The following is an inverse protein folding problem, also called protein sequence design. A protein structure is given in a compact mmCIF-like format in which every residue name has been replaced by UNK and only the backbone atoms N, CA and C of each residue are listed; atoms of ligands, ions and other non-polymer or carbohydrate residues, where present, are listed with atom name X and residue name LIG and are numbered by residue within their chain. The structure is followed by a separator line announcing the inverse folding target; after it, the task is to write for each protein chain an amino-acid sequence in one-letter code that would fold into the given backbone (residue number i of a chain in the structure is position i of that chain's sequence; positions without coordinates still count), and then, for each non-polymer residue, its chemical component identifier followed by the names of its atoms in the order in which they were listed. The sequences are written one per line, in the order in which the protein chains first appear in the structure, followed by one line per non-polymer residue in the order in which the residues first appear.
data_IF_811906775786
#
_entry.id   IF_811906775786
#
_cell.length_a   1.000
_cell.length_b   1.000
_cell.length_c   1.000
_cell.angle_alpha   90.00
_cell.angle_beta   90.00
_cell.angle_gamma   90.00
#
_symmetry.space_group_name_H-M   'P 1'
#
loop_
_entity.id
_entity.type
_entity.pdbx_description
1 polymer ?
#
# COMPACT_ATOMS: atom_id res chain seq x y z
N UNK A 1 4.54 -7.12 -11.62
CA UNK A 1 5.75 -6.99 -10.70
C UNK A 1 6.89 -8.35 -11.15
N UNK A 2 7.43 -8.20 -10.80
CA UNK A 2 8.82 -9.40 -10.93
C UNK A 2 8.57 -10.52 -10.37
N UNK A 3 7.90 -11.89 -10.30
CA UNK A 3 8.12 -12.80 -9.20
C UNK A 3 9.57 -13.08 -9.06
N UNK A 4 9.62 -13.23 -7.55
CA UNK A 4 11.06 -13.87 -7.33
C UNK A 4 11.01 -15.46 -6.93
N UNK A 5 11.28 -15.69 -7.95
CA UNK A 5 12.02 -17.43 -7.97
C UNK A 5 12.54 -17.99 -6.94
N UNK A 6 12.12 -18.52 -6.19
CA UNK A 6 12.53 -19.18 -5.08
C UNK A 6 14.58 -18.91 -4.21
N UNK A 7 15.24 -19.05 -5.24
CA UNK A 7 16.21 -19.14 -4.81
C UNK A 7 16.77 -17.46 -4.58
N UNK A 8 16.57 -16.75 -5.00
CA UNK A 8 16.70 -14.75 -5.01
C UNK A 8 16.04 -14.72 -3.86
N UNK A 9 15.06 -15.34 -3.60
CA UNK A 9 14.41 -14.44 -2.22
C UNK A 9 14.58 -14.90 -1.19
N UNK A 10 15.28 -16.23 -1.23
CA UNK A 10 15.84 -16.38 0.28
C UNK A 10 17.12 -15.79 0.68
N UNK A 11 17.96 -15.29 -0.76
CA UNK A 11 19.03 -14.33 -0.21
C UNK A 11 18.77 -13.16 0.35
N UNK A 12 17.55 -12.41 0.13
CA UNK A 12 17.60 -11.16 0.21
C UNK A 12 16.95 -10.97 1.76
N UNK A 13 17.70 -10.05 2.46
CA UNK A 13 17.64 -9.76 3.93
C UNK A 13 16.13 -9.73 3.55
N UNK A 14 15.56 -10.88 4.73
CA UNK A 14 13.84 -10.70 5.33
C UNK A 14 13.95 -9.03 6.58
N UNK A 15 12.16 -8.70 6.27
CA UNK A 15 12.11 -7.79 7.31
C UNK A 15 12.10 -8.15 8.76
N UNK A 16 12.67 -7.16 9.82
CA UNK A 16 13.72 -7.34 10.76
C UNK A 16 12.18 -7.70 11.69
N UNK A 17 11.15 -6.57 11.20
CA UNK A 17 9.88 -6.15 11.87
C UNK A 17 9.02 -7.63 12.13
N UNK A 18 7.99 -7.26 12.92
CA UNK A 18 6.96 -8.31 12.87
C UNK A 18 5.66 -8.19 12.25
N UNK A 19 5.77 -8.68 10.96
CA UNK A 19 5.02 -7.90 9.88
C UNK A 19 3.42 -8.63 10.56
N UNK A 20 3.04 -9.68 11.28
CA UNK A 20 1.83 -9.87 12.25
C UNK A 20 1.60 -9.23 13.04
N UNK A 21 2.03 -7.84 13.43
CA UNK A 21 1.91 -6.86 14.30
C UNK A 21 1.47 -5.35 14.10
N UNK A 22 1.66 -5.39 11.85
CA UNK A 22 1.19 -4.05 11.80
C UNK A 22 -0.12 -4.05 11.59
N UNK A 23 -0.38 -2.89 11.94
CA UNK A 23 -1.77 -1.98 12.07
C UNK A 23 -1.83 -1.73 11.04
N UNK A 24 -3.00 -1.28 9.76
CA UNK A 24 -3.08 -0.44 8.45
C UNK A 24 -4.14 0.82 9.27
N UNK A 25 -2.39 1.52 9.43
CA UNK A 25 -2.64 2.97 9.98
C UNK A 25 -2.61 3.96 8.96
N UNK A 26 -2.12 3.63 7.95
CA UNK A 26 -2.10 4.56 6.75
C UNK A 26 -3.25 3.69 5.41
N UNK A 27 -3.85 4.05 4.86
CA UNK A 27 -4.56 3.97 3.58
C UNK A 27 -3.66 4.63 2.56
N UNK A 28 -3.72 3.99 1.22
CA UNK A 28 -2.90 4.33 0.23
C UNK A 28 -3.64 4.42 -1.07
N UNK A 29 -4.29 5.49 -1.71
CA UNK A 29 -5.09 5.50 -2.84
C UNK A 29 -4.18 5.56 -3.95
N UNK A 30 -3.90 4.30 -4.74
CA UNK A 30 -2.97 4.36 -5.98
C UNK A 30 -1.59 3.80 -6.12
N UNK A 31 -1.72 2.23 -5.92
CA UNK A 31 -0.33 1.57 -6.12
C UNK A 31 0.10 1.32 -6.78
N UNK A 32 0.79 2.98 -7.40
CA UNK A 32 2.11 2.72 -7.92
C UNK A 32 3.02 2.81 -7.58
N UNK A 33 4.35 2.74 -9.20
CA UNK A 33 5.40 2.44 -8.91
C UNK A 33 6.27 3.43 -8.10
N UNK A 34 5.59 4.48 -8.17
CA UNK A 34 6.14 5.59 -6.90
C UNK A 34 5.78 5.41 -5.64
N UNK A 35 4.71 5.13 -5.93
CA UNK A 35 4.47 5.14 -4.13
C UNK A 35 4.89 3.78 -3.08
N UNK A 36 4.88 2.30 -4.48
CA UNK A 36 5.89 1.47 -3.83
C UNK A 36 7.53 1.56 -4.05
N UNK A 37 8.19 2.72 -4.55
CA UNK A 37 9.53 3.05 -4.24
C UNK A 37 10.32 4.29 -3.43
N UNK A 38 8.59 4.77 -2.58
CA UNK A 38 9.04 6.30 -2.16
C UNK A 38 8.39 6.05 -0.80
N UNK A 39 6.91 6.17 -0.67
CA UNK A 39 6.38 6.42 0.79
C UNK A 39 6.35 4.88 1.52
N UNK A 40 5.74 4.01 0.91
CA UNK A 40 5.81 2.10 1.50
C UNK A 40 7.45 2.44 1.65
N UNK A 41 8.53 2.58 0.96
CA UNK A 41 10.38 2.04 1.27
C UNK A 41 10.28 2.97 2.68
N UNK A 42 9.97 4.14 2.58
CA UNK A 42 10.02 5.15 4.11
C UNK A 42 9.43 4.27 5.01
N UNK A 43 8.29 4.17 4.78
CA UNK A 43 8.02 2.93 5.92
C UNK A 43 8.21 2.09 6.32
N UNK A 44 8.59 1.49 5.30
CA UNK A 44 9.59 0.33 5.51
C UNK A 44 10.97 0.22 6.44
N UNK A 45 11.34 1.22 5.81
CA UNK A 45 12.81 1.61 6.91
C UNK A 45 12.88 1.91 8.27
N UNK A 46 10.95 2.65 8.57
CA UNK A 46 10.65 3.51 9.67
C UNK A 46 10.61 2.20 10.64
N UNK A 47 9.76 1.12 10.03
CA UNK A 47 9.62 -0.03 10.79
C UNK A 47 10.87 -0.84 11.09
N UNK A 48 11.55 -1.04 10.27
CA UNK A 48 13.13 -1.59 10.65
C UNK A 48 14.22 -0.93 11.99
N UNK A 49 13.35 0.34 12.14
CA UNK A 49 14.79 1.07 12.80
C UNK A 49 13.82 1.51 14.49
N UNK A 50 12.57 0.84 14.28
CA UNK A 50 11.76 1.12 15.30
C UNK A 50 10.33 0.05 16.09
N UNK A 51 9.68 0.18 16.97
CA UNK A 51 9.06 -0.74 17.01
C UNK A 51 7.38 -0.50 16.56
N UNK A 52 7.59 0.56 15.36
CA UNK A 52 6.15 0.72 15.14
C UNK A 52 5.16 -0.49 14.90
N UNK A 53 4.02 -0.04 15.34
CA UNK A 53 2.79 -0.92 14.13
C UNK A 53 2.27 -0.26 13.34
N UNK A 54 2.80 1.00 12.28
CA UNK A 54 2.35 1.50 11.60
C UNK A 54 2.41 0.83 9.71
N UNK A 55 1.21 -0.29 9.68
CA UNK A 55 1.41 -0.71 8.29
C UNK A 55 0.57 -0.13 7.46
N UNK A 56 0.69 -0.33 5.91
CA UNK A 56 -0.01 0.48 4.99
C UNK A 56 -1.32 -0.77 4.06
N UNK A 57 -2.64 -0.05 4.25
CA UNK A 57 -3.40 -0.96 3.36
C UNK A 57 -3.22 -0.34 1.85
N UNK A 58 -3.46 -1.16 0.98
CA UNK A 58 -3.22 -0.26 -0.65
C UNK A 58 -4.44 -0.41 -1.25
N UNK A 59 -4.75 0.77 -2.00
CA UNK A 59 -6.33 0.91 -2.48
C UNK A 59 -5.51 1.17 -3.95
N UNK A 60 -6.37 0.26 -5.04
CA UNK A 60 -6.20 0.72 -6.59
C UNK A 60 -8.27 1.17 -6.65
N UNK A 61 -8.58 2.38 -7.05
CA UNK A 61 -10.46 2.22 -7.32
C UNK A 61 -10.04 2.54 -8.49
N UNK A 62 -9.73 2.42 -9.72
CA UNK A 62 -9.56 2.16 -11.19
C UNK A 62 -8.63 1.10 -11.66
N UNK A 63 -8.93 0.25 -12.09
CA UNK A 63 -7.65 -0.67 -12.62
C UNK A 63 -6.94 -1.42 -11.85
N UNK A 64 -6.02 -2.14 -12.03
CA UNK A 64 -4.82 -2.88 -11.29
C UNK A 64 -5.22 -3.73 -10.66
N UNK A 65 -6.44 -4.61 -10.78
CA UNK A 65 -7.16 -5.92 -9.89
C UNK A 65 -5.90 -6.91 -10.06
N UNK A 66 -5.37 -6.96 -11.21
CA UNK A 66 -3.84 -8.07 -11.14
C UNK A 66 -3.23 -7.63 -10.49
N UNK A 67 -2.74 -6.13 -10.55
CA UNK A 67 -1.26 -6.10 -9.44
C UNK A 67 -2.18 -6.31 -8.03
N UNK A 68 -3.54 -6.14 -7.57
CA UNK A 68 -3.75 -6.21 -5.99
C UNK A 68 -3.47 -7.99 -6.00
N UNK A 69 -4.31 -8.84 -6.65
CA UNK A 69 -4.04 -10.45 -6.93
C UNK A 69 -2.64 -10.82 -6.66
N UNK A 70 -1.79 -9.94 -7.49
CA UNK A 70 -0.02 -10.49 -7.55
C UNK A 70 0.47 -9.86 -6.22
N UNK A 71 -0.02 -8.64 -5.48
CA UNK A 71 0.42 -8.05 -4.30
C UNK A 71 -0.37 -9.37 -3.05
N UNK A 72 -1.57 -9.80 -3.19
CA UNK A 72 -1.88 -10.58 -2.17
C UNK A 72 -0.98 -12.25 -2.09
N UNK A 73 -0.89 -12.72 -3.43
CA UNK A 73 -0.04 -13.83 -3.51
C UNK A 73 1.08 -14.38 -2.85
N UNK A 74 1.98 -12.58 -3.10
CA UNK A 74 3.13 -13.03 -2.84
C UNK A 74 3.11 -12.04 -0.73
N UNK A 75 1.97 -12.61 -0.16
CA UNK A 75 1.78 -11.98 1.03
C UNK A 75 2.47 -10.66 1.50
N UNK A 76 1.67 -9.73 -0.30
CA UNK A 76 2.09 -8.49 0.29
C UNK A 76 3.11 -7.97 0.05
N UNK A 77 4.75 -8.55 -0.32
CA UNK A 77 5.93 -8.33 -0.07
C UNK A 77 6.31 -8.22 -1.50
N UNK A 78 6.84 -7.23 -2.15
CA UNK A 78 7.18 -6.65 -3.35
C UNK A 78 8.98 -6.29 -3.07
N UNK A 79 9.92 -5.88 -4.32
CA UNK A 79 10.97 -5.36 -3.68
C UNK A 79 11.14 -4.12 -4.70
N UNK A 80 12.05 -3.50 -4.02
CA UNK A 80 12.30 -1.56 -4.39
C UNK A 80 13.90 -2.22 -4.94
N UNK A 81 14.54 -1.79 -6.17
CA UNK A 81 16.07 -1.79 -6.41
C UNK A 81 15.80 -0.33 -6.55
N UNK A 82 17.19 -0.08 -5.97
CA UNK A 82 18.22 1.46 -5.35
C UNK A 82 19.60 1.29 -6.48
N UNK A 83 19.29 1.90 -7.64
CA UNK A 83 20.56 1.63 -8.66
C UNK A 83 21.58 2.66 -8.35
N UNK A 84 22.30 2.61 -8.28
CA UNK A 84 23.76 3.74 -7.85
C UNK A 84 24.41 3.59 -9.04
N UNK A 85 25.31 4.42 -9.00
CA UNK A 85 26.81 4.67 -9.93
C UNK A 85 27.19 3.17 -9.68
N UNK A 86 27.72 2.40 -8.60
CA UNK A 86 28.86 1.44 -8.55
C UNK A 86 27.91 -0.13 -7.84
N UNK A 87 26.86 0.15 -7.27
CA UNK A 87 25.75 -0.82 -7.00
C UNK A 87 24.26 -0.77 -7.25
N UNK A 88 23.86 -1.88 -7.37
CA UNK A 88 22.16 -1.87 -6.83
C UNK A 88 21.67 -2.48 -5.26
N UNK A 89 20.98 -1.99 -4.75
CA UNK A 89 20.78 -2.53 -3.55
C UNK A 89 19.19 -3.08 -4.19
N UNK A 90 19.04 -4.11 -3.52
CA UNK A 90 17.59 -4.87 -3.56
C UNK A 90 17.18 -5.01 -1.86
N UNK A 91 15.91 -4.26 -2.00
CA UNK A 91 15.25 -4.05 -0.70
C UNK A 91 14.07 -4.79 -1.00
N UNK A 92 14.12 -5.79 0.20
CA UNK A 92 12.37 -6.56 -0.11
C UNK A 92 11.63 -5.66 1.39
N UNK A 93 10.58 -5.04 0.61
CA UNK A 93 9.34 -4.14 1.15
C UNK A 93 8.14 -5.10 1.79
N UNK A 94 8.47 -5.16 2.84
CA UNK A 94 6.67 -5.80 3.82
C UNK A 94 6.18 -4.47 4.68
N UNK A 95 5.96 -3.30 4.25
CA UNK A 95 5.15 -2.53 5.38
C UNK A 95 4.04 -2.44 5.11
N UNK A 96 3.25 -2.78 3.35
CA UNK A 96 2.34 -3.41 3.32
C UNK A 96 1.57 -4.52 3.59
N UNK A 97 0.72 -4.31 4.44
CA UNK A 97 -0.43 -5.85 5.73
C UNK A 97 -1.22 -5.83 4.71
N UNK A 98 -2.00 -5.48 4.01
CA UNK A 98 -3.24 -5.43 3.28
C UNK A 98 -3.57 -4.55 1.91
N UNK A 99 -4.41 -5.00 1.48
CA UNK A 99 -5.09 -4.36 0.43
C UNK A 99 -6.46 -4.66 -0.25
N UNK A 100 -7.09 -3.44 -0.44
CA UNK A 100 -8.52 -3.74 -1.27
C UNK A 100 -8.73 -2.93 -2.65
N UNK A 101 -9.26 -3.63 -3.50
CA UNK A 101 -9.99 -2.63 -4.81
C UNK A 101 -11.85 -3.36 -4.77
N UNK A 102 -12.12 -2.03 -5.22
CA UNK A 102 -14.00 -2.34 -5.87
C UNK A 102 -14.07 -3.40 -6.28
N UNK A 103 -13.66 -4.04 -7.51
CA UNK A 103 -14.18 -4.75 -8.19
C UNK A 103 -13.74 -6.03 -7.76
N UNK A 104 -12.72 -6.36 -6.74
CA UNK A 104 -12.70 -7.80 -6.06
C UNK A 104 -13.14 -7.73 -4.79
N UNK A 105 -13.32 -6.52 -3.65
CA UNK A 105 -13.71 -6.32 -2.64
C UNK A 105 -14.75 -5.84 -2.31
N UNK A 106 -15.63 -5.09 -2.87
CA UNK A 106 -16.43 -4.44 -3.30
C UNK A 106 -16.57 -2.95 -2.71
N UNK A 107 -16.70 -1.96 -3.30
CA UNK A 107 -16.99 -0.39 -2.44
C UNK A 107 -17.30 -0.62 -1.54
N UNK A 108 -18.32 -1.03 -0.34
CA UNK A 108 -18.46 -0.53 0.75
C UNK A 108 -16.90 -0.95 1.49
N UNK A 109 -16.41 -2.06 1.18
CA UNK A 109 -15.21 -2.51 2.11
C UNK A 109 -14.25 -1.70 2.17
N UNK A 110 -14.06 -0.57 0.97
CA UNK A 110 -13.24 0.27 0.47
C UNK A 110 -13.75 1.34 1.69
N UNK A 111 -14.65 1.90 1.54
CA UNK A 111 -15.13 3.12 2.81
C UNK A 111 -14.92 2.48 4.34
N UNK A 112 -15.13 1.41 4.40
CA UNK A 112 -15.14 0.77 6.15
C UNK A 112 -13.66 0.97 6.06
N UNK A 113 -12.85 0.17 5.42
CA UNK A 113 -11.69 0.53 5.74
C UNK A 113 -11.25 1.30 6.05
N UNK A 114 -11.32 2.91 5.55
CA UNK A 114 -11.10 4.29 5.47
C UNK A 114 -11.30 4.40 7.03
N UNK A 115 -12.46 4.20 7.22
CA UNK A 115 -13.17 4.79 8.58
C UNK A 115 -12.87 4.24 10.00
N UNK A 116 -12.03 3.24 9.82
CA UNK A 116 -11.45 2.37 10.92
C UNK A 116 -10.75 3.09 11.86
N UNK A 117 -10.81 2.45 13.13
CA UNK A 117 -10.40 3.90 14.14
C UNK A 117 -9.08 4.06 14.17
N UNK A 118 -8.20 2.58 13.90
CA UNK A 118 -6.72 3.00 13.99
C UNK A 118 -6.29 3.54 12.54
N UNK A 119 -6.79 3.79 11.20
CA UNK A 119 -6.50 4.54 9.99
C UNK A 119 -6.59 6.15 10.83
N UNK A 120 -4.93 6.52 10.86
CA UNK A 120 -5.02 7.94 11.34
C UNK A 120 -4.88 8.62 9.87
N UNK A 121 -4.14 8.27 8.75
CA UNK A 121 -3.61 8.81 7.40
C UNK A 121 -4.21 8.25 6.15
N UNK A 122 -5.19 8.75 5.34
CA UNK A 122 -5.59 8.90 3.82
C UNK A 122 -4.67 9.14 2.92
N UNK A 123 -3.49 8.79 2.31
CA UNK A 123 -2.70 9.07 1.46
C UNK A 123 -2.71 9.00 0.13
N UNK A 124 -2.70 9.71 -1.08
CA UNK A 124 -2.74 9.13 -2.37
C UNK A 124 -1.58 9.67 -3.08
N UNK A 125 -1.83 8.30 -4.42
CA UNK A 125 -0.64 9.03 -5.73
C UNK A 125 -1.59 8.86 -7.34
N UNK A 126 -2.47 10.06 -6.70
CA UNK A 126 -3.32 10.02 -7.98
C UNK A 126 -2.96 11.09 -9.10
N UNK A 127 -2.78 10.49 -10.13
CA UNK A 127 -2.45 11.89 -11.20
C UNK A 127 -3.16 12.95 -11.54
N UNK A 128 -2.88 14.05 -11.57
CA UNK A 128 -3.61 15.25 -11.15
C UNK A 128 -4.78 15.17 -12.29
N UNK A 129 -4.84 14.24 -13.15
CA UNK A 129 -5.81 14.08 -14.28
C UNK A 129 -7.20 13.46 -13.32
N UNK A 130 -7.11 12.82 -12.21
CA UNK A 130 -8.00 12.05 -11.12
C UNK A 130 -8.75 13.03 -9.79
N UNK A 131 -7.78 14.39 -10.21
CA UNK A 131 -8.70 15.24 -8.79
C UNK A 131 -9.67 16.31 -9.52
N UNK A 132 -10.03 15.73 -10.98
CA UNK A 132 -10.83 17.16 -11.13
C UNK A 132 -12.73 16.56 -10.54
N UNK A 133 -13.36 17.27 -10.53
CA UNK A 133 -14.31 17.90 -8.94
C UNK A 133 -15.26 16.47 -10.27
N UNK A 134 -15.49 16.19 -10.97
CA UNK A 134 -16.64 14.79 -11.64
C UNK A 134 -15.69 13.66 -11.43
N UNK A 135 -15.04 13.59 -10.93
CA UNK A 135 -14.74 12.17 -10.71
C UNK A 135 -15.06 11.38 -9.32
N UNK A 136 -15.52 9.84 -8.89
CA UNK A 136 -15.67 9.22 -8.13
C UNK A 136 -14.94 8.85 -7.19
N UNK A 137 -13.81 9.62 -6.60
CA UNK A 137 -13.29 10.15 -5.61
C UNK A 137 -13.72 11.27 -4.70
N UNK A 138 -13.94 12.46 -5.44
CA UNK A 138 -15.17 13.44 -4.75
C UNK A 138 -16.19 12.79 -4.28
N UNK A 139 -17.04 12.32 -4.88
CA UNK A 139 -18.19 11.37 -3.99
C UNK A 139 -17.70 10.34 -3.03
N UNK A 140 -16.51 9.81 -3.37
CA UNK A 140 -15.90 8.81 -2.22
C UNK A 140 -16.12 9.74 -0.63
N UNK A 141 -14.75 10.73 -0.64
CA UNK A 141 -14.85 11.47 0.23
C UNK A 141 -15.82 12.20 0.70
N UNK A 142 -16.93 12.88 -0.07
CA UNK A 142 -18.12 13.27 0.27
C UNK A 142 -18.76 11.83 1.17
N UNK A 143 -19.17 11.11 0.87
CA UNK A 143 -19.64 9.86 1.49
C UNK A 143 -18.99 9.74 2.86
N UNK A 144 -17.46 9.51 2.84
CA UNK A 144 -16.78 9.29 4.25
C UNK A 144 -17.27 10.55 4.64
N UNK A 145 -17.12 11.61 4.94
CA UNK A 145 -17.20 13.23 5.43
C UNK A 145 -18.91 13.09 5.86
N UNK A 146 -19.58 12.54 5.16
CA UNK A 146 -21.23 12.55 5.76
C UNK A 146 -21.53 11.03 7.05
N UNK A 147 -20.80 10.15 6.74
CA UNK A 147 -20.82 8.99 7.57
C UNK A 147 -20.24 9.40 8.95
N UNK A 148 -19.25 10.15 9.20
CA UNK A 148 -19.01 10.59 10.56
C UNK A 148 -20.22 11.74 11.37
N UNK A 149 -20.64 12.38 10.58
CA UNK A 149 -22.10 13.12 11.46
C UNK A 149 -22.99 12.92 11.89
N UNK A 150 -23.37 11.52 12.57
CA UNK A 150 -23.76 10.74 12.99
C UNK A 150 -23.33 9.97 14.48
#
# INVERSE_FOLDING_TARGET
MTQLTGTLFSQLKQPEYLRSQLKSRIVHLGFGAFHRAHQALFTNEMLEKTQSDWGICEINLFGGEALIEQLRIQDHLYTVAEKGAEKTNVKLIGAVNESLHPELDGKEAVINKMVEEQVAIVSMTITEKAIAPTLQLAALIRTMLLSNTT
#
